data_IF_575917477096
#
_entry.id   IF_575917477096
#
_cell.length_a   1.000
_cell.length_b   1.000
_cell.length_c   1.000
_cell.angle_alpha   90.00
_cell.angle_beta   90.00
_cell.angle_gamma   90.00
#
_symmetry.space_group_name_H-M   'P 1'
#
loop_
_entity.id
_entity.type
_entity.pdbx_description
1 polymer ?
#
# COMPACT_ATOMS: atom_id res chain seq x y z
N UNK A 1 5.86 8.74 12.89
CA UNK A 1 5.84 7.45 11.74
C UNK A 1 6.46 6.09 11.93
N UNK A 2 5.64 5.22 11.56
CA UNK A 2 6.01 4.40 11.58
C UNK A 2 6.39 3.72 10.02
N UNK A 3 7.38 4.22 9.43
CA UNK A 3 7.42 4.36 7.88
C UNK A 3 9.08 4.22 7.74
N UNK A 4 9.46 3.04 6.72
CA UNK A 4 10.98 2.75 6.14
C UNK A 4 11.16 4.51 6.38
N UNK A 5 12.84 4.05 6.80
CA UNK A 5 13.65 5.62 7.18
C UNK A 5 13.65 6.44 5.50
N UNK A 6 12.70 7.00 5.04
CA UNK A 6 12.83 7.29 3.41
C UNK A 6 13.46 9.02 3.79
N UNK A 7 14.43 8.82 2.29
CA UNK A 7 15.21 10.29 2.78
C UNK A 7 14.27 10.94 2.00
N UNK A 8 14.09 12.35 2.66
CA UNK A 8 12.87 13.16 1.14
C UNK A 8 14.58 13.60 0.53
N UNK A 9 13.80 13.41 -1.01
CA UNK A 9 14.82 13.81 -2.19
C UNK A 9 14.18 15.07 -2.81
N UNK A 10 14.95 16.53 -2.60
CA UNK A 10 13.77 17.63 -3.06
C UNK A 10 14.34 17.75 -4.54
N UNK A 11 13.55 18.50 -4.94
CA UNK A 11 13.72 19.20 -6.13
C UNK A 11 15.06 19.19 -7.20
N UNK A 12 15.77 19.92 -5.75
CA UNK A 12 17.27 20.25 -6.28
C UNK A 12 18.03 19.89 -4.94
N UNK A 13 18.91 18.86 -4.81
CA UNK A 13 19.42 17.84 -3.71
C UNK A 13 20.41 18.71 -4.13
N UNK A 14 21.27 18.94 -2.42
CA UNK A 14 22.38 19.81 -2.36
C UNK A 14 23.36 18.90 -2.61
N UNK A 15 23.45 17.49 -2.44
CA UNK A 15 24.44 16.64 -2.54
C UNK A 15 24.17 15.62 -4.21
N UNK A 16 25.50 15.36 -4.29
CA UNK A 16 26.21 14.75 -6.05
C UNK A 16 25.10 13.54 -5.97
N UNK A 17 25.28 12.75 -4.88
CA UNK A 17 24.47 11.41 -4.94
C UNK A 17 22.81 11.87 -5.47
N UNK A 18 22.44 12.90 -4.44
CA UNK A 18 20.32 13.29 -4.82
C UNK A 18 20.91 13.93 -5.95
N UNK A 19 21.17 14.73 -6.91
CA UNK A 19 21.68 15.05 -8.02
C UNK A 19 21.59 14.16 -8.85
N UNK A 20 22.16 13.48 -9.29
CA UNK A 20 22.38 12.19 -9.90
C UNK A 20 21.18 11.06 -9.71
N UNK A 21 20.11 10.82 -8.28
CA UNK A 21 19.46 10.39 -8.16
C UNK A 21 18.02 10.91 -8.79
N UNK A 22 17.95 12.54 -8.95
CA UNK A 22 16.91 13.05 -9.59
C UNK A 22 16.81 13.23 -10.89
N UNK A 23 17.49 13.46 -11.27
CA UNK A 23 18.13 12.71 -13.07
C UNK A 23 17.43 11.56 -13.14
N UNK A 24 17.94 10.43 -12.80
CA UNK A 24 17.37 8.88 -12.81
C UNK A 24 15.66 9.47 -12.57
N UNK A 25 14.93 9.81 -11.64
CA UNK A 25 13.95 10.12 -11.65
C UNK A 25 13.23 10.34 -13.05
N UNK A 26 13.90 11.03 -13.72
CA UNK A 26 13.57 12.11 -15.24
C UNK A 26 12.36 12.93 -14.68
N UNK A 27 11.88 13.57 -13.90
CA UNK A 27 10.62 13.80 -13.52
C UNK A 27 10.37 15.06 -14.77
N UNK A 28 9.13 14.96 -15.61
CA UNK A 28 8.71 15.57 -16.38
C UNK A 28 7.44 16.30 -15.60
N UNK A 29 7.10 17.86 -16.20
CA UNK A 29 6.26 18.98 -16.08
C UNK A 29 6.07 19.11 -14.56
N UNK A 30 4.84 18.96 -13.98
CA UNK A 30 4.41 18.79 -12.68
C UNK A 30 5.36 17.88 -12.13
N UNK A 31 6.41 17.15 -12.15
CA UNK A 31 7.01 16.18 -10.89
C UNK A 31 8.24 16.96 -10.93
N UNK A 32 8.64 17.70 -11.98
CA UNK A 32 10.09 18.70 -11.26
C UNK A 32 10.03 19.69 -10.07
N UNK A 33 8.79 20.12 -9.82
CA UNK A 33 9.04 20.38 -8.56
C UNK A 33 8.44 19.77 -7.57
N UNK A 34 8.04 18.25 -7.90
CA UNK A 34 7.68 17.61 -6.29
C UNK A 34 9.14 17.21 -5.74
N UNK A 35 8.34 17.11 -4.21
CA UNK A 35 9.26 16.15 -3.47
C UNK A 35 9.64 14.67 -4.16
N UNK A 36 10.35 14.16 -4.35
CA UNK A 36 10.53 12.09 -4.31
C UNK A 36 11.11 11.64 -3.07
N UNK A 37 10.88 10.46 -2.69
CA UNK A 37 11.41 9.72 -1.40
C UNK A 37 11.88 8.44 -2.02
N UNK A 38 13.39 8.25 -1.41
CA UNK A 38 14.11 7.38 -1.53
C UNK A 38 14.43 6.20 -0.77
N UNK A 39 13.95 5.56 -0.14
CA UNK A 39 14.40 4.54 0.70
C UNK A 39 15.24 3.49 0.74
N UNK A 40 16.04 3.80 1.67
CA UNK A 40 17.55 2.48 1.75
C UNK A 40 17.38 1.66 2.59
N UNK A 41 18.00 0.73 2.09
CA UNK A 41 17.49 -0.55 3.55
C UNK A 41 18.15 -2.03 2.38
N UNK A 42 17.70 -2.71 3.13
CA UNK A 42 17.85 -4.64 2.41
C UNK A 42 17.03 -5.56 2.09
N UNK A 43 16.65 -6.23 1.43
CA UNK A 43 15.82 -7.18 0.16
C UNK A 43 15.05 -8.07 2.08
N UNK A 44 16.31 -8.34 3.02
CA UNK A 44 16.13 -8.76 4.43
C UNK A 44 15.20 -7.76 5.19
N UNK A 45 15.74 -6.58 5.44
CA UNK A 45 14.43 -5.66 5.94
C UNK A 45 13.25 -5.35 5.47
N UNK A 46 13.30 -5.51 4.23
CA UNK A 46 11.93 -5.43 3.80
C UNK A 46 10.96 -6.46 3.99
N UNK A 47 12.07 -7.43 3.83
CA UNK A 47 11.36 -9.28 3.97
C UNK A 47 10.44 -8.92 5.19
N UNK A 48 11.31 -8.71 6.30
CA UNK A 48 10.87 -8.58 8.03
C UNK A 48 9.91 -7.61 8.33
N UNK A 49 9.99 -6.94 7.45
CA UNK A 49 8.83 -5.40 7.02
C UNK A 49 7.63 -5.91 6.96
N UNK A 50 7.67 -6.27 5.81
CA UNK A 50 6.56 -7.12 5.33
C UNK A 50 5.88 -8.17 5.92
N UNK A 51 6.72 -8.80 6.87
CA UNK A 51 6.14 -10.43 7.66
C UNK A 51 6.28 -11.38 6.64
N UNK A 52 7.30 -11.60 5.80
CA UNK A 52 7.66 -12.49 4.66
C UNK A 52 7.56 -13.63 5.97
N UNK A 53 7.54 -15.12 5.39
CA UNK A 53 7.65 -16.18 6.72
C UNK A 53 9.13 -16.56 6.73
N UNK A 54 10.00 -16.28 5.34
CA UNK A 54 11.04 -16.62 5.60
C UNK A 54 11.98 -15.43 5.08
N UNK A 55 12.55 -14.63 5.66
CA UNK A 55 13.15 -13.42 5.38
C UNK A 55 14.60 -13.45 5.31
N UNK A 56 15.20 -14.35 5.28
CA UNK A 56 16.55 -14.63 4.86
C UNK A 56 16.47 -15.09 3.26
N UNK A 57 15.30 -16.02 2.42
CA UNK A 57 15.02 -16.01 1.45
C UNK A 57 14.28 -14.45 0.92
N UNK A 58 15.43 -13.89 0.08
CA UNK A 58 15.61 -12.75 -0.47
C UNK A 58 14.97 -12.98 -2.14
N UNK A 59 15.55 -14.04 -2.63
CA UNK A 59 14.80 -14.10 -3.85
C UNK A 59 13.48 -13.58 -4.34
N UNK A 60 11.98 -14.39 -3.45
CA UNK A 60 10.79 -13.68 -4.42
C UNK A 60 10.86 -12.59 -4.02
N UNK A 61 10.90 -11.61 -3.16
CA UNK A 61 11.44 -10.33 -2.68
C UNK A 61 11.83 -9.62 -3.38
N UNK A 62 12.85 -9.74 -4.30
CA UNK A 62 13.54 -8.68 -5.13
C UNK A 62 13.11 -9.55 -6.86
N UNK A 63 12.10 -10.77 -6.89
CA UNK A 63 11.73 -10.91 -8.15
C UNK A 63 10.36 -9.64 -8.08
N UNK A 64 9.35 -9.73 -6.96
CA UNK A 64 8.34 -8.97 -6.95
C UNK A 64 8.84 -7.51 -6.97
N UNK A 65 9.92 -6.57 -6.57
CA UNK A 65 10.89 -5.48 -6.87
C UNK A 65 10.65 -5.32 -8.04
N UNK A 66 11.55 -6.39 -8.93
CA UNK A 66 11.62 -6.19 -10.39
C UNK A 66 10.54 -6.22 -11.04
N UNK A 67 9.25 -6.75 -10.85
CA UNK A 67 8.56 -7.25 -11.26
C UNK A 67 7.35 -5.76 -11.19
N UNK A 68 7.33 -4.65 -9.85
CA UNK A 68 6.61 -3.31 -9.17
C UNK A 68 7.82 -2.52 -10.28
N UNK A 69 8.95 -2.45 -10.66
CA UNK A 69 9.46 -2.04 -11.38
C UNK A 69 9.00 -1.55 -12.95
N UNK A 70 8.61 -2.87 -13.30
CA UNK A 70 8.14 -2.44 -14.72
C UNK A 70 6.53 -2.48 -15.25
N UNK A 71 5.55 -2.16 -13.53
CA UNK A 71 4.74 -1.31 -13.58
C UNK A 71 4.26 -0.02 -14.06
N UNK A 72 3.61 0.91 -15.19
CA UNK A 72 3.82 1.28 -15.50
C UNK A 72 2.45 2.87 -15.06
N UNK A 73 1.92 3.59 -14.68
CA UNK A 73 0.69 4.25 -14.22
C UNK A 73 0.37 5.30 -15.07
N UNK A 74 -0.89 5.30 -15.60
CA UNK A 74 -1.58 6.43 -16.58
C UNK A 74 -2.33 7.12 -15.95
N UNK A 75 -2.12 8.04 -15.10
CA UNK A 75 -3.13 9.23 -14.50
C UNK A 75 -3.32 10.06 -15.52
N UNK A 76 -5.14 10.42 -15.36
CA UNK A 76 -5.85 11.43 -16.36
C UNK A 76 -6.57 12.67 -15.55
N UNK A 77 -5.81 13.78 -15.22
CA UNK A 77 -6.42 14.74 -14.83
C UNK A 77 -6.91 15.77 -15.70
N UNK A 78 -8.60 15.79 -15.42
CA UNK A 78 -9.00 16.26 -16.50
C UNK A 78 -8.60 16.10 -18.80
N UNK A 79 -8.15 17.54 -19.08
CA UNK A 79 -7.67 17.18 -20.44
C UNK A 79 -5.53 16.65 -20.73
N UNK A 80 -5.33 16.78 -19.06
CA UNK A 80 -3.90 16.26 -18.53
C UNK A 80 -3.70 14.77 -18.80
N UNK A 81 -3.01 13.99 -19.73
CA UNK A 81 -2.74 12.71 -19.15
C UNK A 81 -1.11 12.60 -19.26
N UNK A 82 -1.07 11.32 -18.24
CA UNK A 82 0.55 11.69 -17.99
C UNK A 82 1.16 10.19 -17.52
N UNK A 83 1.71 9.46 -18.08
CA UNK A 83 2.24 7.91 -17.44
C UNK A 83 3.74 8.24 -16.84
N UNK A 84 3.52 7.56 -15.63
CA UNK A 84 4.80 7.38 -14.68
C UNK A 84 5.23 6.16 -14.21
N UNK A 85 6.30 5.22 -13.87
CA UNK A 85 6.30 4.25 -13.72
C UNK A 85 6.20 4.24 -11.54
N UNK A 86 5.19 3.14 -11.48
CA UNK A 86 5.52 3.51 -9.68
C UNK A 86 6.23 3.12 -8.88
N UNK A 87 7.33 2.59 -9.16
CA UNK A 87 9.37 3.05 -8.60
C UNK A 87 9.99 3.55 -9.67
N UNK A 88 10.79 4.62 -9.51
CA UNK A 88 11.71 5.60 -10.25
C UNK A 88 13.00 5.52 -10.43
N UNK A 89 13.09 4.49 -9.37
CA UNK A 89 14.74 3.95 -9.82
C UNK A 89 14.69 2.75 -8.90
N UNK A 90 15.36 1.50 -8.79
CA UNK A 90 15.75 0.04 -8.11
C UNK A 90 16.92 -0.27 -8.74
N UNK A 91 18.27 -0.06 -7.56
CA UNK A 91 19.26 -0.71 -7.32
C UNK A 91 19.51 -1.14 -6.46
N UNK A 92 20.38 -2.45 -6.17
CA UNK A 92 21.05 -3.37 -5.09
C UNK A 92 22.39 -3.88 -5.91
N UNK A 93 22.91 -3.47 -4.76
CA UNK A 93 24.18 -4.19 -4.77
C UNK A 93 24.41 -5.40 -3.89
N UNK A 94 24.18 -6.64 -4.62
CA UNK A 94 24.77 -8.18 -4.06
C UNK A 94 25.81 -8.66 -3.22
N UNK A 95 26.44 -7.31 -3.20
CA UNK A 95 28.00 -7.83 -2.12
C UNK A 95 27.24 -6.94 -0.77
N UNK A 96 27.04 -6.08 -0.78
CA UNK A 96 26.58 -5.00 0.22
C UNK A 96 25.22 -5.55 0.83
N UNK A 97 24.32 -6.02 0.13
CA UNK A 97 23.14 -6.55 -0.20
C UNK A 97 22.32 -5.41 0.16
N UNK A 98 22.49 -4.20 -0.09
CA UNK A 98 21.63 -2.97 -0.33
C UNK A 98 20.86 -2.90 -0.82
N UNK A 99 19.85 -2.21 -1.07
CA UNK A 99 18.76 -1.88 -1.49
C UNK A 99 18.19 -0.75 -2.02
N UNK A 100 18.23 0.28 -2.68
CA UNK A 100 17.76 1.68 -3.07
C UNK A 100 16.55 1.70 -4.00
N UNK A 101 15.37 2.19 -3.70
CA UNK A 101 13.84 1.94 -4.31
C UNK A 101 13.73 3.50 -4.57
N UNK A 102 13.50 4.21 -5.33
CA UNK A 102 12.69 5.31 -5.62
C UNK A 102 11.67 6.11 -5.91
N UNK A 103 10.45 6.39 -4.99
CA UNK A 103 9.24 6.42 -5.33
C UNK A 103 8.89 7.43 -6.20
N UNK A 104 7.98 7.49 -7.27
CA UNK A 104 7.72 8.34 -8.26
C UNK A 104 7.03 9.63 -7.03
N UNK A 105 7.31 11.07 -7.68
CA UNK A 105 6.93 12.19 -6.78
C UNK A 105 5.30 12.06 -6.49
N UNK A 106 4.85 11.87 -7.29
CA UNK A 106 2.79 11.97 -7.38
C UNK A 106 2.71 10.82 -6.36
N UNK A 107 3.16 9.72 -6.14
CA UNK A 107 3.02 8.32 -5.00
C UNK A 107 3.50 8.63 -3.68
N UNK A 108 4.41 9.60 -4.06
CA UNK A 108 5.56 9.81 -3.19
C UNK A 108 4.69 11.49 -2.15
N UNK A 109 3.62 11.81 -2.80
CA UNK A 109 3.27 13.11 -1.92
C UNK A 109 2.53 12.31 -0.90
N UNK A 110 1.21 11.35 -1.36
CA UNK A 110 0.26 10.77 -0.68
C UNK A 110 1.44 10.19 0.72
N UNK A 111 2.33 9.48 0.40
CA UNK A 111 3.62 8.89 1.83
C UNK A 111 4.33 10.13 2.66
N UNK A 112 4.49 10.96 2.04
CA UNK A 112 5.04 12.13 2.40
C UNK A 112 3.85 13.22 3.72
N UNK A 113 2.53 12.52 4.03
CA UNK A 113 1.86 13.75 4.07
C UNK A 113 0.90 14.68 3.09
N UNK A 114 1.39 14.85 2.44
CA UNK A 114 0.81 16.47 1.58
C UNK A 114 -0.42 15.92 0.65
N UNK A 115 -0.30 14.71 0.88
CA UNK A 115 -1.99 14.32 -0.26
C UNK A 115 -3.06 13.45 1.01
N UNK A 116 -3.99 12.73 0.10
CA UNK A 116 -5.04 11.96 0.44
C UNK A 116 -4.51 10.89 0.52
N UNK A 117 -4.44 9.86 2.13
CA UNK A 117 -3.49 8.92 2.14
C UNK A 117 -5.12 7.95 2.96
N UNK A 118 -4.68 6.44 2.61
CA UNK A 118 -5.33 5.56 3.72
C UNK A 118 -4.05 4.91 4.61
N UNK A 119 -4.27 4.72 5.87
CA UNK A 119 -3.63 3.80 6.69
C UNK A 119 -4.12 2.77 7.02
N UNK A 120 -3.02 1.78 6.57
CA UNK A 120 -2.96 0.85 6.76
C UNK A 120 -2.22 0.31 8.00
N UNK A 121 -2.85 -0.68 8.91
CA UNK A 121 -1.89 -1.73 10.17
C UNK A 121 -1.23 -2.56 9.53
N UNK A 122 -0.07 -2.50 9.29
CA UNK A 122 0.73 -3.52 9.38
C UNK A 122 0.90 -4.66 9.98
N UNK A 123 0.48 -4.53 11.58
CA UNK A 123 0.12 -5.71 12.33
C UNK A 123 -1.61 -6.16 11.88
N UNK A 124 -2.00 -5.72 11.72
CA UNK A 124 -3.58 -6.28 11.36
C UNK A 124 -3.02 -6.81 10.22
N UNK A 125 -2.63 -6.34 8.97
CA UNK A 125 -2.39 -7.26 7.84
C UNK A 125 -1.46 -8.96 8.24
N UNK A 126 -0.12 -8.34 9.02
CA UNK A 126 0.09 -9.89 9.17
C UNK A 126 -0.86 -10.76 10.59
N UNK A 127 -1.50 -10.62 10.47
CA UNK A 127 -2.52 -11.51 11.73
C UNK A 127 -3.46 -11.81 10.89
N UNK A 128 -3.99 -11.23 9.38
CA UNK A 128 -5.03 -11.80 8.86
C UNK A 128 -4.35 -13.33 7.46
N UNK A 129 -4.66 -14.44 7.86
CA UNK A 129 -4.13 -15.44 7.48
C UNK A 129 -4.05 -15.55 6.14
N UNK A 130 -5.60 -15.13 5.47
CA UNK A 130 -5.54 -15.40 3.77
C UNK A 130 -5.83 -14.32 3.22
N UNK A 131 -5.33 -14.71 1.70
CA UNK A 131 -5.06 -13.68 1.25
C UNK A 131 -6.51 -12.51 0.75
N UNK A 132 -8.21 -13.48 1.01
CA UNK A 132 -9.06 -12.75 0.94
C UNK A 132 -9.31 -11.65 2.03
N UNK A 133 -9.02 -12.08 3.02
CA UNK A 133 -8.78 -11.38 3.79
C UNK A 133 -8.11 -10.02 4.40
N UNK A 134 -6.84 -10.30 3.41
CA UNK A 134 -5.88 -9.15 3.65
C UNK A 134 -6.42 -7.79 2.24
N UNK A 135 -6.79 -8.53 1.27
CA UNK A 135 -7.40 -7.69 0.04
C UNK A 135 -8.73 -6.84 0.30
N UNK A 136 -9.64 -7.69 1.51
CA UNK A 136 -10.50 -7.48 1.79
C UNK A 136 -10.27 -5.95 3.01
N UNK A 137 -9.78 -6.52 3.57
CA UNK A 137 -8.80 -5.07 4.95
C UNK A 137 -8.30 -3.88 4.35
N UNK A 138 -7.54 -4.16 2.85
CA UNK A 138 -7.21 -3.07 2.34
C UNK A 138 -7.89 -1.82 1.74
N UNK A 139 -9.13 -2.96 1.23
CA UNK A 139 -10.33 -1.98 0.47
C UNK A 139 -10.97 -1.26 1.53
N UNK A 140 -11.70 -2.22 2.46
CA UNK A 140 -12.77 -1.37 3.61
C UNK A 140 -11.64 -0.08 4.08
N UNK A 141 -10.39 -0.35 4.68
CA UNK A 141 -9.62 1.39 5.37
C UNK A 141 -9.67 2.00 3.81
N UNK A 142 -9.18 1.54 2.84
CA UNK A 142 -9.63 2.63 1.88
C UNK A 142 -11.11 3.66 1.77
N UNK A 143 -12.06 3.58 2.68
CA UNK A 143 -13.49 4.24 2.20
C UNK A 143 -13.77 4.29 4.33
N UNK A 144 -13.35 3.48 4.88
CA UNK A 144 -14.05 3.21 6.39
C UNK A 144 -12.38 4.06 7.60
N UNK A 145 -12.93 4.92 7.74
CA UNK A 145 -12.08 6.08 8.47
C UNK A 145 -11.89 4.99 9.92
N UNK A 146 -10.77 5.03 10.54
CA UNK A 146 -10.35 4.80 12.07
C UNK A 146 -11.74 5.19 12.91
N UNK A 147 -12.26 3.78 13.49
CA UNK A 147 -13.18 4.24 14.76
C UNK A 147 -14.56 4.68 13.87
N UNK A 148 -14.78 4.60 12.82
CA UNK A 148 -16.25 4.41 11.99
C UNK A 148 -16.60 3.35 11.60
N UNK A 149 -17.91 2.95 11.25
CA UNK A 149 -18.97 2.14 10.76
C UNK A 149 -18.95 2.12 8.88
N UNK A 150 -18.59 1.33 8.51
CA UNK A 150 -19.59 1.92 6.67
C UNK A 150 -20.17 -0.06 6.68
N UNK A 151 -21.10 0.59 5.68
CA UNK A 151 -22.21 -0.78 5.17
C UNK A 151 -21.93 -1.26 3.78
N UNK A 152 -21.67 -2.01 3.72
CA UNK A 152 -21.20 -3.28 2.71
C UNK A 152 -22.30 -4.54 2.19
N UNK A 153 -22.36 -4.23 1.18
CA UNK A 153 -23.37 -6.20 0.44
C UNK A 153 -21.91 -7.07 0.30
N UNK A 154 -22.25 -8.08 0.56
CA UNK A 154 -21.39 -9.31 0.41
C UNK A 154 -20.97 -9.45 -0.55
N UNK A 155 -21.67 -9.02 -2.31
CA UNK A 155 -21.54 -9.41 -3.21
C UNK A 155 -20.49 -8.01 -3.47
N UNK A 156 -20.65 -6.75 -2.92
CA UNK A 156 -19.49 -5.47 -3.02
C UNK A 156 -18.13 -5.95 -1.95
N UNK A 157 -17.95 -6.70 -1.04
CA UNK A 157 -17.02 -7.29 -0.66
C UNK A 157 -16.25 -8.23 -1.56
N UNK A 158 -17.05 -9.30 -2.25
CA UNK A 158 -16.60 -10.34 -2.98
C UNK A 158 -15.98 -9.80 -4.28
N UNK A 159 -16.55 -8.58 -4.79
CA UNK A 159 -16.15 -7.72 -6.00
C UNK A 159 -14.84 -7.23 -5.83
N UNK A 160 -14.55 -6.81 -4.38
CA UNK A 160 -13.17 -6.36 -3.90
C UNK A 160 -11.84 -7.46 -3.96
N UNK A 161 -12.19 -8.53 -3.61
CA UNK A 161 -11.16 -9.99 -4.02
C UNK A 161 -11.09 -10.13 -5.10
N UNK A 162 -12.04 -10.82 -5.94
CA UNK A 162 -12.16 -10.70 -6.98
C UNK A 162 -13.13 -10.22 -8.26
N UNK A 163 -12.34 -9.54 -9.00
CA UNK A 163 -12.76 -8.67 -10.06
C UNK A 163 -13.63 -8.81 -11.17
N UNK A 164 -13.58 -10.82 -11.44
CA UNK A 164 -14.06 -10.96 -13.22
C UNK A 164 -15.07 -11.64 -12.11
N UNK A 165 -16.07 -11.40 -13.69
CA UNK A 165 -17.65 -12.05 -13.60
C UNK A 165 -17.40 -13.63 -13.59
N UNK A 166 -18.26 -13.96 -12.03
CA UNK A 166 -18.27 -15.57 -12.21
C UNK A 166 -19.61 -16.17 -12.45
N UNK A 167 -19.43 -17.44 -12.54
CA UNK A 167 -20.30 -18.50 -12.42
C UNK A 167 -21.47 -18.32 -11.65
N UNK A 168 -22.71 -19.36 -11.06
CA UNK A 168 -23.39 -19.41 -9.82
C UNK A 168 -22.73 -19.72 -9.28
N UNK A 169 -21.95 -20.89 -9.35
CA UNK A 169 -21.42 -21.74 -8.37
C UNK A 169 -20.05 -21.13 -7.91
N UNK A 170 -18.88 -20.84 -8.75
CA UNK A 170 -17.88 -19.64 -8.26
C UNK A 170 -18.10 -18.80 -7.56
N UNK A 171 -19.75 -17.78 -7.32
CA UNK A 171 -20.02 -16.84 -6.91
C UNK A 171 -20.37 -17.57 -5.39
N UNK A 172 -21.23 -18.27 -5.10
CA UNK A 172 -21.63 -19.58 -3.67
C UNK A 172 -20.06 -19.45 -3.23
N UNK A 173 -19.11 -20.39 -3.75
CA UNK A 173 -17.56 -20.14 -2.99
C UNK A 173 -17.08 -18.93 -2.49
N UNK A 174 -16.90 -17.82 -3.64
CA UNK A 174 -16.64 -16.43 -3.43
C UNK A 174 -17.32 -16.05 -1.94
N UNK A 175 -18.54 -15.84 -1.81
CA UNK A 175 -19.68 -15.56 -0.69
C UNK A 175 -19.25 -16.28 0.44
N UNK A 176 -19.12 -17.52 0.17
CA UNK A 176 -18.84 -18.45 1.50
C UNK A 176 -17.41 -18.06 1.49
N UNK A 177 -16.49 -17.78 1.10
CA UNK A 177 -15.23 -17.63 1.69
C UNK A 177 -14.85 -16.20 1.90
N UNK A 178 -16.05 -15.13 1.57
CA UNK A 178 -15.66 -13.97 1.71
C UNK A 178 -16.43 -13.81 3.21
N UNK A 179 -17.12 -14.32 3.74
CA UNK A 179 -17.91 -14.73 5.15
C UNK A 179 -16.41 -15.14 6.25
N UNK A 180 -15.94 -16.04 5.65
CA UNK A 180 -14.53 -16.68 6.60
C UNK A 180 -13.55 -15.23 6.27
N UNK A 181 -13.31 -14.38 5.26
CA UNK A 181 -12.47 -13.60 5.62
C UNK A 181 -13.22 -12.15 6.82
N UNK A 182 -14.63 -11.68 6.55
CA UNK A 182 -15.41 -10.82 7.89
C UNK A 182 -14.99 -11.80 9.16
N UNK A 183 -15.06 -12.90 9.50
CA UNK A 183 -14.52 -13.65 10.75
C UNK A 183 -13.14 -13.70 11.01
N UNK A 184 -12.15 -13.63 10.22
CA UNK A 184 -10.76 -12.84 10.17
C UNK A 184 -10.40 -11.29 10.34
N UNK A 185 -11.89 -10.80 10.31
CA UNK A 185 -11.74 -9.66 10.35
C UNK A 185 -11.80 -8.76 11.58
N UNK A 186 -13.05 -9.88 11.82
CA UNK A 186 -13.48 -9.51 13.92
C UNK A 186 -12.39 -10.26 14.49
N UNK A 187 -11.63 -11.34 14.45
CA UNK A 187 -11.17 -11.92 15.12
C UNK A 187 -9.66 -11.13 15.20
N UNK A 188 -9.49 -10.26 14.60
CA UNK A 188 -8.05 -9.01 14.82
C UNK A 188 -9.18 -7.83 15.23
N UNK A 189 -9.79 -7.54 15.79
CA UNK A 189 -11.02 -6.60 16.46
C UNK A 189 -11.73 -5.87 15.66
N UNK A 190 -12.13 -5.91 14.33
CA UNK A 190 -13.03 -5.40 13.96
C UNK A 190 -14.13 -5.10 14.52
N UNK A 191 -15.29 -4.67 14.14
CA UNK A 191 -16.81 -4.87 14.94
C UNK A 191 -16.90 -4.89 13.09
N UNK A 192 -18.07 -6.36 13.34
CA UNK A 192 -18.57 -6.96 12.30
C UNK A 192 -19.79 -7.66 12.49
N UNK A 193 -21.28 -6.63 11.81
CA UNK A 193 -22.66 -7.02 11.97
C UNK A 193 -23.16 -7.29 10.94
N UNK A 194 -24.05 -8.54 10.60
CA UNK A 194 -24.93 -8.91 9.90
C UNK A 194 -26.34 -7.90 10.05
N UNK A 195 -27.28 -6.91 9.55
CA UNK A 195 -27.98 -6.13 10.14
C UNK A 195 -28.99 -6.76 8.91
N UNK A 196 -28.77 -7.67 7.57
CA UNK A 196 -29.64 -8.09 6.89
C UNK A 196 -29.22 -9.21 6.24
N UNK A 197 -29.79 -10.04 5.66
CA UNK A 197 -28.74 -11.11 5.10
C UNK A 197 -28.02 -10.92 4.07
N UNK A 198 -26.77 -10.60 4.02
CA UNK A 198 -26.03 -10.35 3.16
C UNK A 198 -25.70 -9.23 2.76
N UNK A 199 -26.05 -8.25 3.85
CA UNK A 199 -25.75 -6.90 4.37
C UNK A 199 -25.36 -6.45 5.93
N UNK A 200 -23.58 -6.08 5.51
CA UNK A 200 -22.82 -6.02 6.74
C UNK A 200 -22.78 -4.61 6.74
N UNK A 201 -22.27 -4.10 7.94
CA UNK A 201 -22.39 -2.79 8.55
C UNK A 201 -20.76 -3.66 9.61
N UNK A 202 -19.84 -2.62 9.01
CA UNK A 202 -18.03 -2.89 9.34
C UNK A 202 -17.61 -1.84 10.19
N UNK A 203 -17.11 -1.90 11.22
CA UNK A 203 -16.59 -0.88 12.09
C UNK A 203 -15.08 -0.81 12.33
N UNK A 204 -14.48 0.05 11.85
CA UNK A 204 -12.86 -0.49 12.02
C UNK A 204 -12.41 0.38 12.95
N UNK A 205 -11.51 -0.62 13.71
CA UNK A 205 -10.93 -0.07 14.84
C UNK A 205 -10.21 1.45 14.99
N UNK A 206 -10.63 2.14 16.16
CA UNK A 206 -10.04 3.21 16.48
C UNK A 206 -8.29 3.19 16.39
N UNK A 207 -7.74 4.37 15.61
CA UNK A 207 -6.15 3.90 15.99
C UNK A 207 -5.68 4.51 17.49
N UNK A 208 -4.79 3.30 17.93
CA UNK A 208 -4.70 4.10 19.13
C UNK A 208 -4.12 5.30 18.94
N UNK A 209 -4.43 6.81 19.92
CA UNK A 209 -3.83 8.15 20.14
C UNK A 209 -2.69 7.98 20.25
N UNK A 210 -1.56 7.73 19.37
CA UNK A 210 0.32 7.94 19.42
C UNK A 210 0.29 9.05 18.82
N UNK A 211 0.62 10.11 19.35
CA UNK A 211 1.37 11.18 19.15
C UNK A 211 1.10 11.18 17.62
N UNK A 212 0.10 12.43 17.13
CA UNK A 212 0.45 13.11 16.03
C UNK A 212 1.52 13.72 16.02
N UNK A 213 2.87 14.40 15.29
CA UNK A 213 3.43 14.87 15.29
C UNK A 213 2.60 16.28 14.72
N UNK A 214 3.00 17.28 15.22
CA UNK A 214 2.35 18.71 14.87
C UNK A 214 3.28 18.98 13.71
N UNK A 215 2.83 19.27 12.27
CA UNK A 215 3.05 20.16 11.42
C UNK A 215 4.51 21.08 12.36
N UNK A 216 5.95 21.04 11.71
CA UNK A 216 6.88 22.11 11.67
C UNK A 216 6.20 23.75 10.99
N UNK A 217 6.05 24.78 12.56
CA UNK A 217 5.64 25.85 12.30
C UNK A 217 6.98 26.26 11.35
#
# INVERSE_FOLDING_TARGET
MAGPGGLVLSPEPQTEAGQQLRLFLEPKWEAFQQDAMVVKGSYRALAREIGYANPDDTKPVRECIERLWKVSIIAQNGRKRQGFRLLSEYASDEQDGKLYVALNPLIARAVMGGGQHVRISMDEVRALQTDPARLMHQRLCGWIDPGKAGRVELDTLCGYVWPEEANPEAMKKRRQTARKALAELAAIGWTVSEYAKGKWEVKRPATPHGNLPQPPR
#
